data_IF_163941975751
#
_entry.id   IF_163941975751
#
_cell.length_a   1.000
_cell.length_b   1.000
_cell.length_c   1.000
_cell.angle_alpha   90.00
_cell.angle_beta   90.00
_cell.angle_gamma   90.00
#
_symmetry.space_group_name_H-M   'P 1'
#
loop_
_entity.id
_entity.type
_entity.pdbx_description
1 polymer ?
#
# COMPACT_ATOMS: atom_id res chain seq x y z
N UNK A 1 13.18 -8.51 -10.22
CA UNK A 1 13.66 -7.02 -9.55
C UNK A 1 13.89 -7.64 -8.04
N UNK A 2 15.11 -6.71 -8.09
CA UNK A 2 15.90 -6.53 -6.08
C UNK A 2 14.85 -6.79 -5.64
N UNK A 3 14.77 -7.52 -4.08
CA UNK A 3 13.68 -7.86 -3.22
C UNK A 3 13.04 -5.89 -2.43
N UNK A 4 14.21 -5.68 -2.60
CA UNK A 4 14.07 -3.96 -1.90
C UNK A 4 13.26 -2.77 -2.61
N UNK A 5 12.85 -3.34 -4.36
CA UNK A 5 11.73 -2.79 -4.67
C UNK A 5 10.11 -2.94 -4.98
N UNK A 6 10.45 -4.67 -4.31
CA UNK A 6 9.28 -4.94 -4.22
C UNK A 6 8.56 -4.49 -3.08
N UNK A 7 9.01 -4.19 -1.30
CA UNK A 7 8.21 -4.17 -0.84
C UNK A 7 7.64 -2.70 -1.09
N UNK A 8 8.69 -1.83 -1.69
CA UNK A 8 8.29 -0.21 -1.73
C UNK A 8 7.10 -0.29 -2.68
N UNK A 9 7.11 -1.22 -3.99
CA UNK A 9 6.29 -0.93 -5.03
C UNK A 9 4.89 -1.53 -4.24
N UNK A 10 4.96 -2.49 -3.63
CA UNK A 10 3.68 -3.27 -2.85
C UNK A 10 2.68 -2.79 -1.84
N UNK A 11 3.55 -1.48 -1.05
CA UNK A 11 3.34 -0.95 0.04
C UNK A 11 2.25 0.55 -0.55
N UNK A 12 2.94 1.06 -1.50
CA UNK A 12 2.65 1.97 -2.43
C UNK A 12 1.52 1.84 -3.61
N UNK A 13 1.29 0.57 -3.95
CA UNK A 13 0.57 0.15 -4.42
C UNK A 13 -0.91 -0.36 -3.49
N UNK A 14 -0.73 -0.61 -2.81
CA UNK A 14 -1.57 -0.98 -1.50
C UNK A 14 -2.73 0.35 -0.93
N UNK A 15 -1.68 1.48 -0.74
CA UNK A 15 -1.87 2.56 0.17
C UNK A 15 -2.73 3.41 -1.27
N UNK A 16 -2.42 3.40 -2.88
CA UNK A 16 -2.85 4.10 -3.79
C UNK A 16 -4.67 3.01 -3.82
N UNK A 17 -4.41 1.92 -4.00
CA UNK A 17 -5.71 1.01 -4.20
C UNK A 17 -6.91 1.39 -2.53
N UNK A 18 -6.50 1.84 -1.49
CA UNK A 18 -7.56 1.77 -0.58
C UNK A 18 -7.85 3.35 -0.78
N UNK A 19 -7.11 4.34 -1.39
CA UNK A 19 -7.88 5.65 -1.92
C UNK A 19 -8.27 5.60 -3.25
N UNK A 20 -8.50 4.39 -3.88
CA UNK A 20 -8.92 4.50 -5.60
C UNK A 20 -10.77 4.89 -5.29
N UNK A 21 -10.83 5.39 -6.48
CA UNK A 21 -12.11 6.07 -6.92
C UNK A 21 -12.73 5.40 -8.14
N UNK A 22 -13.94 5.17 -8.38
CA UNK A 22 -14.84 4.74 -9.30
C UNK A 22 -15.42 5.80 -10.06
N UNK A 23 -14.97 6.11 -11.32
CA UNK A 23 -15.61 6.96 -12.29
C UNK A 23 -16.51 6.44 -13.04
N UNK A 24 -17.82 7.07 -12.61
CA UNK A 24 -18.49 6.41 -13.69
C UNK A 24 -20.04 7.98 -14.65
N UNK A 25 -20.11 7.62 -15.39
CA UNK A 25 -20.06 8.88 -16.64
C UNK A 25 -20.98 10.17 -15.93
N UNK A 26 -21.30 10.27 -14.74
CA UNK A 26 -21.89 10.90 -14.33
C UNK A 26 -21.38 11.28 -12.60
N UNK A 27 -20.68 10.54 -11.66
CA UNK A 27 -20.15 10.45 -10.54
C UNK A 27 -18.69 9.39 -10.54
N UNK A 28 -18.17 10.92 -9.59
CA UNK A 28 -16.60 9.62 -8.60
C UNK A 28 -17.45 9.70 -7.51
N UNK A 29 -17.19 7.94 -7.42
CA UNK A 29 -17.49 7.45 -5.93
C UNK A 29 -16.11 6.88 -5.37
N UNK A 30 -16.35 6.89 -4.31
CA UNK A 30 -15.08 5.57 -3.80
C UNK A 30 -15.23 4.89 -4.31
N UNK A 31 -14.52 3.41 -4.53
CA UNK A 31 -14.49 2.25 -4.95
C UNK A 31 -15.16 1.90 -3.73
N UNK A 32 -14.89 1.83 -2.56
CA UNK A 32 -14.84 1.12 -1.54
C UNK A 32 -15.99 1.62 -0.70
N UNK A 33 -16.66 2.09 -1.33
CA UNK A 33 -18.23 3.55 -0.51
C UNK A 33 -19.10 1.47 -0.20
N UNK A 34 -19.34 0.56 -1.20
CA UNK A 34 -19.85 -0.18 -0.68
C UNK A 34 -19.94 -1.18 0.07
N UNK A 35 -18.12 -1.06 0.22
CA UNK A 35 -17.37 -2.48 0.73
C UNK A 35 -16.15 -1.75 1.64
N UNK A 36 -16.85 -1.03 2.89
CA UNK A 36 -15.92 -0.44 3.37
C UNK A 36 -15.06 -1.25 4.40
N UNK A 37 -15.19 -2.51 5.04
CA UNK A 37 -14.42 -3.71 5.89
C UNK A 37 -13.11 -3.81 4.52
N UNK A 38 -13.08 -4.07 3.24
CA UNK A 38 -11.95 -4.04 2.22
C UNK A 38 -11.13 -2.99 2.30
N UNK A 39 -11.34 -1.91 2.27
CA UNK A 39 -10.59 -0.62 2.77
C UNK A 39 -9.84 -0.65 3.91
N UNK A 40 -10.49 -0.89 4.66
CA UNK A 40 -9.96 -0.86 6.31
C UNK A 40 -9.15 -2.01 6.00
N UNK A 41 -9.22 -3.00 5.73
CA UNK A 41 -7.95 -4.50 5.47
C UNK A 41 -6.71 -3.88 4.82
N UNK A 42 -7.06 -3.29 3.49
CA UNK A 42 -6.15 -2.66 2.90
C UNK A 42 -5.61 -1.32 3.57
N UNK A 43 -6.23 -0.56 4.28
CA UNK A 43 -5.23 0.43 4.76
C UNK A 43 -4.46 -0.33 5.83
N UNK A 44 -4.51 -1.20 6.79
CA UNK A 44 -4.14 -1.79 8.00
C UNK A 44 -2.96 -2.71 7.39
N UNK A 45 -2.90 -3.76 5.90
CA UNK A 45 -1.97 -3.97 5.03
C UNK A 45 -1.14 -3.19 4.75
N UNK A 46 -1.32 -2.22 4.09
CA UNK A 46 -0.50 -0.91 3.57
C UNK A 46 0.37 -0.55 4.38
N UNK A 47 -0.08 -0.33 5.74
CA UNK A 47 0.77 -0.15 7.36
C UNK A 47 1.78 -1.12 7.86
N UNK A 48 1.35 -2.29 8.00
CA UNK A 48 2.02 -3.33 7.74
C UNK A 48 3.25 -3.46 7.31
N UNK A 49 2.90 -3.52 5.61
CA UNK A 49 3.45 -3.84 4.50
C UNK A 49 4.88 -2.31 4.85
N UNK A 50 4.60 -1.53 4.79
CA UNK A 50 5.05 -0.22 5.33
C UNK A 50 6.65 -0.38 6.43
N UNK A 51 5.78 -0.73 7.26
CA UNK A 51 6.88 -0.73 8.67
C UNK A 51 7.48 -1.76 8.29
N UNK A 52 7.59 -3.06 7.79
CA UNK A 52 8.14 -4.17 7.21
C UNK A 52 9.30 -3.36 6.02
N UNK A 53 8.74 -2.95 5.40
CA UNK A 53 9.85 -2.05 4.25
C UNK A 53 10.77 -1.43 4.87
N UNK A 54 10.55 -0.40 5.68
CA UNK A 54 11.35 0.60 6.86
C UNK A 54 12.41 -0.06 7.73
N UNK A 55 11.69 -1.09 8.21
CA UNK A 55 12.87 -2.33 8.88
C UNK A 55 13.78 -3.30 7.80
N UNK A 56 13.14 -3.52 6.90
CA UNK A 56 14.30 -3.78 6.00
C UNK A 56 15.24 -3.30 5.42
N UNK A 57 15.01 -1.66 5.06
CA UNK A 57 16.02 -0.32 4.85
C UNK A 57 16.88 -0.65 5.85
N UNK A 58 16.32 -0.29 7.03
CA UNK A 58 17.34 -0.08 8.21
C UNK A 58 18.26 -1.59 8.24
N UNK A 59 17.59 -2.47 7.92
CA UNK A 59 19.08 -3.77 7.49
C UNK A 59 19.88 -3.65 6.71
N UNK A 60 19.13 -3.47 5.35
CA UNK A 60 20.52 -2.83 4.41
C UNK A 60 21.46 -2.03 4.83
N UNK A 61 20.69 -0.94 5.49
CA UNK A 61 21.80 0.39 6.07
C UNK A 61 23.30 -0.45 6.78
N UNK A 62 22.66 -0.92 7.59
CA UNK A 62 23.80 -1.65 8.83
C UNK A 62 24.52 -2.52 8.08
N UNK A 63 24.06 -3.73 7.53
CA UNK A 63 24.96 -4.13 6.79
C UNK A 63 25.80 -4.33 5.70
N UNK A 64 25.79 -2.24 4.95
CA UNK A 64 26.22 -1.86 4.27
C UNK A 64 27.73 -1.25 5.13
N UNK A 65 27.43 -0.89 5.77
CA UNK A 65 28.52 -0.29 7.62
C UNK A 65 29.55 -1.71 7.72
#
# INVERSE_FOLDING_TARGET
>A
MKRRNLFMSLTIMLGMFTVAFNFNDEQLTWLWTDNIPVAIILGITTIITGIIWIKYQKKIKCSKQ
#
